data_IF_913798787784
#
_entry.id   IF_913798787784
#
_cell.length_a   1.000
_cell.length_b   1.000
_cell.length_c   1.000
_cell.angle_alpha   90.00
_cell.angle_beta   90.00
_cell.angle_gamma   90.00
#
_symmetry.space_group_name_H-M   'P 1'
#
loop_
_entity.id
_entity.type
_entity.pdbx_description
1 polymer ?
#
# COMPACT_ATOMS: atom_id res chain seq x y z
N UNK A 1 -26.82 -38.65 -10.97
CA UNK A 1 -27.03 -38.93 -9.71
C UNK A 1 -26.20 -40.16 -8.92
N UNK A 2 -25.13 -39.78 -7.92
CA UNK A 2 -24.52 -40.51 -7.10
C UNK A 2 -25.49 -40.68 -5.68
N UNK A 3 -26.26 -42.37 -5.90
CA UNK A 3 -26.68 -42.72 -4.91
C UNK A 3 -25.68 -43.83 -4.45
N UNK A 4 -25.80 -44.02 -2.92
CA UNK A 4 -25.10 -45.01 -1.80
C UNK A 4 -25.66 -45.73 -1.51
N UNK A 5 -25.69 -47.25 -2.14
CA UNK A 5 -26.26 -47.64 -1.52
C UNK A 5 -26.13 -48.68 -0.26
N UNK A 6 -26.33 -48.81 0.67
CA UNK A 6 -25.67 -49.72 1.97
C UNK A 6 -27.14 -50.69 2.15
N UNK A 7 -25.81 -51.97 1.43
CA UNK A 7 -26.38 -53.17 1.47
C UNK A 7 -25.64 -54.03 2.42
N UNK A 8 -26.64 -54.36 3.65
CA UNK A 8 -26.14 -55.06 4.76
C UNK A 8 -27.28 -56.58 4.54
N UNK A 9 -26.62 -57.46 4.15
CA UNK A 9 -26.88 -58.57 3.96
C UNK A 9 -26.32 -59.98 5.19
N UNK A 10 -26.99 -59.85 6.51
CA UNK A 10 -26.92 -61.55 6.97
C UNK A 10 -28.58 -61.79 7.18
N UNK A 11 -28.53 -62.86 6.54
CA UNK A 11 -29.80 -64.05 6.86
C UNK A 11 -29.53 -64.37 8.26
N UNK A 12 -30.57 -64.08 9.44
CA UNK A 12 -30.66 -64.77 10.43
C UNK A 12 -31.83 -65.91 10.16
N UNK A 13 -32.06 -66.92 10.52
CA UNK A 13 -33.15 -67.94 9.77
C UNK A 13 -33.97 -67.93 11.34
N UNK A 14 -35.29 -67.94 11.12
CA UNK A 14 -36.04 -68.00 12.16
C UNK A 14 -36.69 -66.83 13.34
N UNK A 15 -38.15 -66.37 12.90
CA UNK A 15 -38.31 -65.19 13.76
C UNK A 15 -39.27 -64.08 13.09
N UNK A 16 -40.44 -63.81 13.30
CA UNK A 16 -41.35 -62.80 12.83
C UNK A 16 -40.49 -61.51 12.16
N UNK A 17 -41.26 -61.60 10.80
CA UNK A 17 -41.00 -60.56 10.00
C UNK A 17 -41.27 -59.14 10.18
N UNK A 18 -40.16 -58.58 10.62
CA UNK A 18 -39.62 -57.27 11.11
C UNK A 18 -40.00 -56.95 9.46
N UNK A 19 -40.80 -55.26 9.59
CA UNK A 19 -40.69 -54.71 8.33
C UNK A 19 -39.26 -54.66 8.34
N UNK A 20 -38.57 -54.87 6.77
CA UNK A 20 -37.53 -54.33 6.04
C UNK A 20 -37.56 -53.36 6.53
N UNK A 21 -37.26 -52.58 7.28
CA UNK A 21 -36.84 -50.88 7.19
C UNK A 21 -35.79 -50.62 6.03
N UNK A 22 -36.44 -50.11 5.31
CA UNK A 22 -35.90 -49.58 3.77
C UNK A 22 -34.69 -48.61 4.23
N UNK A 23 -33.37 -49.09 4.29
CA UNK A 23 -32.00 -47.79 4.20
C UNK A 23 -32.18 -47.00 3.84
N UNK A 24 -32.57 -45.61 4.33
CA UNK A 24 -32.91 -44.29 3.86
C UNK A 24 -32.28 -43.91 2.70
N UNK A 25 -32.43 -43.54 1.67
CA UNK A 25 -31.40 -43.75 0.31
C UNK A 25 -30.99 -42.22 0.70
N UNK A 26 -29.61 -41.75 1.01
CA UNK A 26 -29.40 -40.59 1.89
C UNK A 26 -29.24 -39.87 0.18
N UNK A 27 -30.02 -38.67 -0.48
CA UNK A 27 -30.17 -37.69 -1.35
C UNK A 27 -28.35 -37.29 -1.30
N UNK A 28 -27.01 -37.63 -1.41
CA UNK A 28 -25.95 -36.75 -1.55
C UNK A 28 -25.68 -35.45 -2.26
N UNK A 29 -26.97 -35.45 -3.32
CA UNK A 29 -26.74 -33.69 -4.31
C UNK A 29 -26.77 -32.66 -3.30
N UNK A 30 -27.96 -32.84 -2.39
CA UNK A 30 -27.89 -31.55 -1.41
C UNK A 30 -26.51 -31.48 -0.46
N UNK A 31 -26.20 -32.42 -0.16
CA UNK A 31 -24.99 -32.05 0.09
C UNK A 31 -24.15 -31.76 -0.48
N UNK A 32 -23.71 -32.26 -1.30
CA UNK A 32 -22.16 -31.68 -2.35
C UNK A 32 -22.98 -30.26 -2.30
N UNK A 33 -24.22 -29.79 -2.73
CA UNK A 33 -24.35 -28.49 -3.02
C UNK A 33 -24.02 -27.37 -1.56
N UNK A 34 -24.91 -27.78 -0.63
CA UNK A 34 -24.47 -27.48 0.56
C UNK A 34 -22.56 -27.07 0.32
N UNK A 35 -21.49 -27.96 0.53
CA UNK A 35 -20.48 -27.81 0.86
C UNK A 35 -19.97 -27.08 -0.36
N UNK A 36 -20.73 -27.06 -1.99
CA UNK A 36 -19.67 -26.48 -2.91
C UNK A 36 -20.62 -24.84 -2.77
N UNK A 37 -21.46 -24.31 -2.37
CA UNK A 37 -21.68 -23.05 -1.85
C UNK A 37 -21.02 -22.45 -0.34
N UNK A 38 -21.11 -23.52 0.28
CA UNK A 38 -20.25 -23.35 1.73
C UNK A 38 -18.85 -23.03 1.12
N UNK A 39 -17.94 -23.26 0.34
CA UNK A 39 -16.47 -23.22 -0.31
C UNK A 39 -16.46 -22.12 -1.00
N UNK A 40 -17.38 -22.05 -2.39
CA UNK A 40 -17.90 -20.30 -2.44
C UNK A 40 -17.99 -19.20 -1.85
N UNK A 41 -18.40 -19.17 -1.14
CA UNK A 41 -18.75 -18.29 0.15
C UNK A 41 -17.34 -18.04 0.58
N UNK A 42 -16.80 -18.91 1.24
CA UNK A 42 -15.39 -18.47 2.05
C UNK A 42 -14.02 -18.29 0.85
N UNK A 43 -14.41 -18.79 -0.54
CA UNK A 43 -13.42 -17.89 -1.71
C UNK A 43 -13.46 -17.16 -1.99
N UNK A 44 -15.12 -16.60 -1.95
CA UNK A 44 -15.70 -14.76 -2.04
C UNK A 44 -14.78 -13.94 -0.80
N UNK A 45 -14.86 -14.56 0.45
CA UNK A 45 -14.84 -13.65 1.40
C UNK A 45 -13.44 -13.79 1.87
N UNK A 46 -12.34 -14.80 1.48
CA UNK A 46 -11.13 -14.38 1.34
C UNK A 46 -10.47 -13.80 0.29
N UNK A 47 -11.06 -13.42 -0.67
CA UNK A 47 -10.64 -12.80 -1.91
C UNK A 47 -11.35 -11.48 -2.01
N UNK A 48 -12.12 -10.69 -1.01
CA UNK A 48 -12.28 -9.76 -0.63
C UNK A 48 -11.87 -9.00 0.54
N UNK A 49 -10.79 -10.01 1.25
CA UNK A 49 -10.46 -9.52 2.40
C UNK A 49 -8.73 -9.67 2.23
N UNK A 50 -8.44 -9.41 0.98
CA UNK A 50 -7.23 -9.15 0.36
C UNK A 50 -6.67 -7.84 1.08
N UNK A 51 -5.16 -7.99 1.84
CA UNK A 51 -5.17 -6.73 2.32
C UNK A 51 -4.46 -5.59 0.64
N UNK A 52 -4.81 -4.55 1.01
CA UNK A 52 -4.44 -3.74 -0.38
C UNK A 52 -2.91 -3.61 -0.22
N UNK A 53 -1.93 -4.18 -0.08
CA UNK A 53 -0.48 -3.65 0.06
C UNK A 53 0.13 -2.60 -1.15
N UNK A 54 0.43 -2.01 -0.65
CA UNK A 54 0.81 -0.72 -1.88
C UNK A 54 2.30 -1.17 -1.84
N UNK A 55 2.83 -1.54 -3.55
CA UNK A 55 4.26 -2.15 -4.04
C UNK A 55 5.17 -0.58 -3.79
N UNK A 56 5.70 -0.48 -2.60
CA UNK A 56 7.05 0.95 -2.72
C UNK A 56 8.03 0.11 -3.33
N UNK A 57 8.45 0.86 -4.18
CA UNK A 57 9.57 0.12 -5.23
C UNK A 57 10.91 1.20 -4.38
N UNK A 58 11.22 0.59 -3.52
CA UNK A 58 12.36 0.80 -2.87
C UNK A 58 13.85 0.58 -3.77
N UNK A 59 14.94 1.40 -3.81
CA UNK A 59 15.91 1.07 -4.98
C UNK A 59 16.81 0.03 -4.10
N UNK A 60 17.15 -0.94 -4.45
CA UNK A 60 17.78 -1.77 -4.11
C UNK A 60 19.07 -0.79 -3.28
N UNK A 61 18.94 -1.66 -1.42
CA UNK A 61 20.12 -1.21 -0.52
C UNK A 61 21.29 -2.29 -1.35
N UNK A 62 22.69 -1.69 -2.15
CA UNK A 62 23.54 -2.40 -2.55
C UNK A 62 23.85 -2.82 -0.96
N UNK A 63 24.27 -3.79 -0.36
CA UNK A 63 24.46 -3.66 1.23
C UNK A 63 26.53 -3.88 1.56
N UNK A 64 26.63 -3.19 0.95
CA UNK A 64 28.37 -2.74 0.39
C UNK A 64 28.61 -1.51 0.83
N UNK A 65 29.42 -1.22 2.29
CA UNK A 65 29.50 -0.11 2.75
C UNK A 65 29.12 0.95 3.34
N UNK A 66 29.03 0.77 4.68
CA UNK A 66 29.19 1.33 5.69
C UNK A 66 29.59 2.96 5.59
N UNK A 67 29.90 3.74 4.31
CA UNK A 67 29.83 5.06 4.13
C UNK A 67 28.59 6.40 3.51
N UNK A 68 28.12 6.88 4.13
CA UNK A 68 27.19 7.78 3.71
C UNK A 68 26.98 7.96 2.40
N UNK A 69 25.90 6.89 1.80
CA UNK A 69 25.27 7.16 0.67
C UNK A 69 24.61 8.19 0.82
N UNK A 70 24.76 9.58 0.73
CA UNK A 70 23.67 10.58 0.15
C UNK A 70 23.96 9.79 -1.23
N UNK A 71 22.53 9.63 -1.13
CA UNK A 71 21.70 9.44 -2.46
C UNK A 71 22.15 10.32 -3.53
N UNK A 72 23.11 10.40 -4.49
CA UNK A 72 23.70 11.36 -5.12
C UNK A 72 22.34 11.67 -6.27
N UNK A 73 21.45 11.91 -5.88
CA UNK A 73 19.95 12.29 -6.17
C UNK A 73 19.95 13.49 -7.13
N UNK A 74 20.40 13.70 -8.32
CA UNK A 74 20.70 15.00 -8.89
C UNK A 74 19.21 15.88 -9.13
N UNK A 75 20.26 17.00 -8.10
CA UNK A 75 19.36 18.58 -7.58
C UNK A 75 18.42 19.12 -8.11
N UNK A 76 18.74 18.85 -9.61
CA UNK A 76 18.05 19.42 -10.80
C UNK A 76 16.59 18.60 -10.94
N UNK A 77 16.06 17.55 -10.84
CA UNK A 77 15.20 16.37 -10.51
C UNK A 77 14.61 16.34 -9.23
N UNK A 78 15.08 16.44 -8.10
CA UNK A 78 14.47 16.18 -7.03
C UNK A 78 13.66 17.27 -6.48
N UNK A 79 12.96 16.62 -5.93
CA UNK A 79 11.07 17.47 -5.25
C UNK A 79 11.26 16.62 -3.99
N UNK A 80 11.96 17.45 -2.87
CA UNK A 80 11.98 16.46 -1.47
C UNK A 80 10.26 17.06 -0.92
N UNK A 81 9.30 16.39 -0.07
CA UNK A 81 8.60 16.49 0.54
C UNK A 81 8.95 16.32 2.05
N UNK A 82 8.89 16.80 3.08
CA UNK A 82 8.97 16.82 4.50
C UNK A 82 7.75 16.63 4.73
N UNK A 83 7.32 15.75 6.02
CA UNK A 83 5.82 15.44 6.68
C UNK A 83 6.20 15.97 7.75
N UNK A 84 5.55 16.96 8.04
CA UNK A 84 5.23 17.93 9.53
C UNK A 84 4.54 17.27 10.34
N UNK A 85 3.66 17.51 11.62
CA UNK A 85 2.69 17.90 12.45
C UNK A 85 1.77 18.27 11.19
N UNK A 86 0.22 18.38 12.05
CA UNK A 86 -0.91 18.99 11.76
C UNK A 86 -1.19 18.49 10.47
N UNK A 87 -0.94 17.54 9.34
CA UNK A 87 -1.00 17.38 8.00
C UNK A 87 -0.57 18.25 7.12
N UNK A 88 0.54 18.84 7.73
CA UNK A 88 1.47 19.75 6.91
C UNK A 88 2.42 18.93 6.32
N UNK A 89 3.31 19.74 5.10
CA UNK A 89 4.00 19.37 4.55
C UNK A 89 5.07 20.72 3.98
N UNK A 90 6.38 20.40 4.16
CA UNK A 90 6.84 21.51 3.81
C UNK A 90 7.60 20.73 2.51
N UNK A 91 7.52 21.66 1.22
CA UNK A 91 8.26 20.51 -0.29
C UNK A 91 9.26 21.74 -0.34
N UNK A 92 10.45 21.42 -1.19
CA UNK A 92 11.38 22.12 -1.90
C UNK A 92 11.73 21.31 -2.97
N UNK A 93 12.31 21.88 -4.42
CA UNK A 93 13.13 21.15 -5.11
C UNK A 93 14.93 21.67 -5.26
N UNK A 94 15.30 20.33 -5.06
CA UNK A 94 16.66 20.51 -5.03
C UNK A 94 17.64 19.97 -3.45
N UNK A 95 18.81 20.44 -3.24
CA UNK A 95 19.15 20.40 -1.90
C UNK A 95 18.59 21.39 -0.58
N UNK A 96 18.69 21.21 0.21
CA UNK A 96 18.15 21.49 1.47
C UNK A 96 18.61 23.33 1.77
N UNK A 97 20.16 22.90 1.76
CA UNK A 97 21.28 23.83 1.63
C UNK A 97 21.00 25.05 0.63
N UNK A 98 20.39 24.96 -0.50
CA UNK A 98 20.46 26.05 -1.84
C UNK A 98 19.20 25.08 -2.82
N UNK A 99 17.98 25.67 -2.28
CA UNK A 99 16.58 25.35 -2.78
C UNK A 99 16.00 25.50 -4.02
N UNK A 100 16.55 25.06 -4.75
CA UNK A 100 15.41 26.18 -6.55
C UNK A 100 14.37 26.50 -6.21
N UNK A 101 13.31 26.02 -5.15
CA UNK A 101 12.50 26.73 -5.02
C UNK A 101 12.49 26.97 -3.22
N UNK A 102 11.74 27.97 -2.75
CA UNK A 102 11.80 28.48 -1.89
C UNK A 102 10.57 27.55 -0.69
N UNK A 103 11.12 26.49 0.29
CA UNK A 103 10.90 26.07 0.84
C UNK A 103 9.24 26.76 1.34
N UNK A 104 7.60 25.23 0.94
CA UNK A 104 7.02 26.19 0.88
C UNK A 104 6.23 24.91 1.56
N UNK A 105 5.13 25.96 2.59
CA UNK A 105 3.83 24.89 3.26
C UNK A 105 2.74 24.72 2.22
N UNK A 106 2.41 23.41 2.40
CA UNK A 106 0.90 22.88 1.71
C UNK A 106 0.63 21.88 2.48
N UNK A 107 -0.65 21.73 2.46
CA UNK A 107 -1.74 20.30 2.46
C UNK A 107 -1.69 19.23 1.46
N UNK A 108 -1.98 18.21 2.02
CA UNK A 108 -2.65 17.00 1.25
C UNK A 108 -3.82 17.09 0.29
N UNK A 109 -4.44 18.55 -0.11
CA UNK A 109 -5.25 18.58 -0.49
C UNK A 109 -5.11 18.36 -2.28
N UNK A 110 -6.13 18.58 -2.92
CA UNK A 110 -5.96 18.91 -4.46
C UNK A 110 -4.63 20.05 -4.67
N UNK A 111 -5.32 21.29 -4.72
CA UNK A 111 -4.77 22.80 -4.55
C UNK A 111 -3.51 22.28 -3.82
N UNK A 112 -3.33 21.94 -2.56
CA UNK A 112 -1.83 21.54 -2.35
C UNK A 112 -0.78 20.69 -2.81
N UNK A 113 -0.46 19.17 -2.44
CA UNK A 113 0.46 18.62 -3.15
C UNK A 113 0.63 18.20 -4.69
N UNK A 114 -0.97 17.69 -4.67
CA UNK A 114 -1.13 17.27 -5.91
C UNK A 114 -0.61 18.88 -7.07
N UNK A 115 -0.97 19.26 -7.00
CA UNK A 115 -1.39 20.62 -7.92
C UNK A 115 0.69 20.79 -8.00
N UNK A 116 1.26 20.76 -6.68
CA UNK A 116 2.67 20.79 -6.85
C UNK A 116 3.04 19.43 -7.62
N UNK A 117 3.06 18.38 -7.46
CA UNK A 117 3.41 17.17 -7.87
C UNK A 117 3.33 17.21 -9.52
N UNK A 118 1.73 17.66 -10.17
CA UNK A 118 1.56 17.53 -11.47
C UNK A 118 2.40 19.03 -12.28
N UNK A 119 2.66 19.72 -11.51
CA UNK A 119 3.32 21.33 -11.76
C UNK A 119 4.80 20.89 -12.00
N UNK A 120 5.66 20.35 -11.02
CA UNK A 120 7.37 19.99 -11.04
C UNK A 120 6.96 18.51 -11.69
N UNK A 121 6.07 17.94 -12.29
CA UNK A 121 6.32 16.76 -13.28
C UNK A 121 6.64 17.32 -14.71
N UNK A 122 5.57 18.31 -14.84
CA UNK A 122 6.03 19.13 -16.51
C UNK A 122 7.12 19.86 -16.28
N UNK A 123 7.62 20.69 -14.99
CA UNK A 123 8.76 21.24 -15.30
C UNK A 123 10.05 20.49 -15.03
N UNK A 124 10.11 19.92 -14.35
CA UNK A 124 11.24 19.18 -14.45
C UNK A 124 12.45 18.20 -15.55
N UNK A 125 11.27 17.92 -16.55
CA UNK A 125 11.61 16.98 -17.80
C UNK A 125 11.71 18.64 -18.68
N UNK A 126 11.53 19.51 -18.66
CA UNK A 126 12.16 20.77 -19.11
C UNK A 126 13.08 21.50 -18.70
N UNK A 127 13.26 20.91 -17.51
CA UNK A 127 14.60 21.78 -17.45
C UNK A 127 15.80 20.60 -16.94
N UNK A 128 15.84 19.67 -17.67
CA UNK A 128 16.73 18.37 -16.90
C UNK A 128 17.23 17.34 -18.44
N UNK A 129 16.31 18.03 -19.41
CA UNK A 129 16.15 17.27 -20.63
C UNK A 129 15.74 16.20 -21.07
N UNK A 130 14.43 15.65 -20.46
CA UNK A 130 13.38 14.97 -20.32
C UNK A 130 13.69 14.07 -19.07
N UNK A 131 14.42 14.04 -18.09
CA UNK A 131 14.80 13.38 -17.29
C UNK A 131 13.15 13.41 -16.35
N UNK A 132 12.76 11.98 -15.63
CA UNK A 132 11.81 11.91 -14.91
C UNK A 132 12.29 12.89 -13.14
N UNK A 133 11.55 13.28 -12.75
CA UNK A 133 11.48 13.92 -11.72
C UNK A 133 11.41 12.87 -10.58
N UNK A 134 11.76 12.58 -9.23
CA UNK A 134 12.36 11.97 -8.14
C UNK A 134 11.76 12.66 -7.30
N UNK A 135 10.76 12.11 -6.11
CA UNK A 135 9.98 12.88 -5.32
C UNK A 135 10.80 11.74 -4.10
N UNK A 136 11.40 13.08 -3.28
CA UNK A 136 11.81 11.99 -1.61
C UNK A 136 10.95 12.65 -0.42
N UNK A 137 10.65 11.49 -0.23
CA UNK A 137 9.35 11.69 0.79
C UNK A 137 10.26 11.26 2.47
N UNK A 138 10.44 12.62 3.28
CA UNK A 138 10.30 12.29 4.15
C UNK A 138 9.79 12.41 5.68
N UNK A 139 9.06 11.77 6.03
CA UNK A 139 8.12 11.71 7.58
C UNK A 139 9.17 12.37 8.63
N UNK A 140 8.67 12.82 9.38
CA UNK A 140 9.44 13.63 10.43
C UNK A 140 9.07 12.44 11.53
N UNK A 141 8.99 13.18 12.69
CA UNK A 141 9.03 12.14 14.27
C UNK A 141 7.60 12.67 14.62
N UNK A 142 7.20 13.77 14.22
CA UNK A 142 5.59 14.42 14.03
C UNK A 142 4.87 13.82 13.52
N UNK A 143 5.00 13.60 12.24
CA UNK A 143 4.39 13.06 11.08
C UNK A 143 3.40 11.24 11.84
N UNK A 144 2.34 11.61 11.48
CA UNK A 144 1.58 10.66 11.46
C UNK A 144 1.72 9.35 10.35
N UNK A 145 1.90 8.47 10.58
CA UNK A 145 1.86 7.09 9.46
C UNK A 145 0.99 7.39 8.46
N UNK A 146 -0.58 7.98 8.67
CA UNK A 146 -1.53 8.46 7.97
C UNK A 146 -0.73 9.00 6.60
N UNK A 147 0.09 10.37 7.07
CA UNK A 147 0.26 11.22 6.19
C UNK A 147 1.64 10.45 5.29
N UNK A 148 1.78 9.61 5.53
CA UNK A 148 3.01 8.81 4.71
C UNK A 148 2.31 7.96 3.96
N UNK A 149 0.69 7.22 4.24
CA UNK A 149 0.12 6.38 3.60
C UNK A 149 -0.77 7.56 2.31
N UNK A 150 -1.18 8.83 2.54
CA UNK A 150 -1.63 9.91 2.13
C UNK A 150 -0.82 10.49 0.85
N UNK A 151 0.19 10.62 1.09
CA UNK A 151 1.73 11.34 0.64
C UNK A 151 1.66 9.87 -0.77
N UNK A 152 1.54 9.00 -0.48
CA UNK A 152 2.13 7.89 -1.52
C UNK A 152 1.10 7.61 -2.28
N UNK A 153 -0.13 7.89 -1.70
CA UNK A 153 -1.74 7.98 -2.46
C UNK A 153 -1.61 8.94 -3.99
N UNK A 154 -1.23 10.31 -3.49
CA UNK A 154 -1.02 11.50 -4.14
C UNK A 154 -0.13 10.96 -4.50
N UNK A 155 1.43 10.04 -4.60
CA UNK A 155 2.01 9.95 -6.15
C UNK A 155 1.52 9.16 -6.98
N UNK A 156 0.45 8.34 -6.73
CA UNK A 156 0.10 7.15 -7.75
C UNK A 156 -1.17 7.68 -8.18
N UNK A 157 -1.95 9.06 -7.62
CA UNK A 157 -2.53 9.37 -8.36
C UNK A 157 -2.39 10.41 -9.84
N UNK A 158 -1.05 11.36 -9.21
CA UNK A 158 -0.16 12.22 -9.97
C UNK A 158 0.70 11.37 -11.31
N UNK A 159 0.63 10.01 -10.69
CA UNK A 159 1.60 8.97 -11.38
C UNK A 159 2.87 8.92 -12.16
N UNK A 160 3.62 9.35 -10.71
CA UNK A 160 4.68 9.92 -10.24
C UNK A 160 5.27 7.93 -10.22
N UNK A 161 6.82 7.89 -11.11
CA UNK A 161 6.94 6.55 -11.47
C UNK A 161 8.23 6.35 -10.31
N UNK A 162 9.01 7.65 -9.90
CA UNK A 162 10.11 7.47 -9.06
C UNK A 162 10.00 8.30 -7.20
N UNK A 163 9.89 7.40 -6.68
CA UNK A 163 9.93 8.05 -5.45
C UNK A 163 10.46 7.47 -4.43
N UNK A 164 11.11 7.95 -3.34
CA UNK A 164 11.51 7.04 -2.33
C UNK A 164 11.11 7.61 -1.06
N UNK A 165 10.91 6.52 -0.27
CA UNK A 165 10.67 7.21 1.32
C UNK A 165 12.38 7.20 2.45
N UNK A 166 13.11 8.26 2.59
CA UNK A 166 14.32 8.06 3.82
C UNK A 166 13.71 8.69 4.57
N UNK A 167 13.94 7.59 5.80
CA UNK A 167 13.96 7.75 7.30
C UNK A 167 14.67 8.73 8.14
N UNK A 168 15.54 9.58 7.09
CA UNK A 168 16.69 10.16 7.39
C UNK A 168 16.70 11.74 7.67
N UNK A 169 16.03 12.31 8.46
CA UNK A 169 15.64 13.77 8.32
C UNK A 169 17.06 14.58 8.48
N UNK A 170 17.18 15.79 7.63
CA UNK A 170 18.40 16.25 8.01
C UNK A 170 18.00 17.72 9.35
N UNK A 171 19.04 18.06 9.71
CA UNK A 171 19.01 19.20 10.47
C UNK A 171 18.32 20.66 10.02
N UNK A 172 18.73 20.50 9.47
CA UNK A 172 18.21 22.01 8.72
C UNK A 172 16.71 21.63 8.15
N UNK A 173 16.06 20.31 7.75
CA UNK A 173 15.09 19.88 7.19
C UNK A 173 14.20 20.65 8.79
N UNK A 174 14.75 19.86 9.75
CA UNK A 174 14.39 20.20 10.78
C UNK A 174 13.94 21.56 11.30
N UNK A 175 14.97 22.40 11.14
CA UNK A 175 14.85 24.06 11.67
C UNK A 175 13.80 24.24 10.78
N UNK A 176 13.42 23.99 9.08
CA UNK A 176 12.78 24.79 8.37
C UNK A 176 10.93 24.08 8.78
N UNK A 177 10.74 22.93 9.29
CA UNK A 177 9.53 22.40 10.29
C UNK A 177 9.02 23.45 11.58
N UNK A 178 10.54 23.73 12.36
CA UNK A 178 10.20 24.26 13.31
C UNK A 178 10.24 25.86 12.83
N UNK A 179 10.67 26.24 12.12
CA UNK A 179 10.51 28.09 11.73
C UNK A 179 8.73 27.97 11.00
N UNK A 180 8.56 26.94 10.49
CA UNK A 180 7.05 26.90 9.82
C UNK A 180 5.59 26.55 11.07
N UNK A 181 6.25 26.29 12.26
CA UNK A 181 5.11 25.87 13.28
C UNK A 181 4.93 24.70 13.08
N UNK A 182 5.22 23.51 12.29
CA UNK A 182 4.58 21.87 11.76
C UNK A 182 5.59 21.34 12.42
N UNK A 183 6.62 21.37 13.44
CA UNK A 183 6.97 20.37 14.21
C UNK A 183 7.05 20.29 15.91
N UNK A 184 5.88 20.46 15.90
CA UNK A 184 5.19 21.00 17.37
C UNK A 184 4.08 19.38 17.89
N UNK A 185 4.59 19.21 18.97
CA UNK A 185 3.48 18.31 19.41
C UNK A 185 2.32 18.12 19.80
#
# INVERSE_FOLDING_TARGET
>A
MAELNQDSGKQAKGGKVRAKKNGGKVDLTAMVDLAFLLITFFMLTTSLNKPQAMDVAMPDKNVETDKQTDVNVDEHRSVTLVLGSNDKIVWYQGAVTSPKTPPTVIDYSKDGLRKVLLEMKQLVPKQTGGKDMIVVIRPSEKSVTRNIIDALDEMKIADIKRYMISNRIMKEEIELLEKENIYND
#
